data_IF_546813513939
#
_entry.id   IF_546813513939
#
_cell.length_a   1.000
_cell.length_b   1.000
_cell.length_c   1.000
_cell.angle_alpha   90.00
_cell.angle_beta   90.00
_cell.angle_gamma   90.00
#
_symmetry.space_group_name_H-M   'P 1'
#
loop_
_entity.id
_entity.type
_entity.pdbx_description
1 polymer ?
#
# COMPACT_ATOMS: atom_id res chain seq x y z
N UNK A 1 63.74 33.89 14.79
CA UNK A 1 62.59 34.14 14.90
C UNK A 1 61.64 33.03 14.68
N UNK A 2 61.03 32.27 15.37
CA UNK A 2 59.77 31.22 15.17
C UNK A 2 58.86 31.57 14.87
N UNK A 3 58.23 30.99 13.52
CA UNK A 3 57.34 31.01 12.55
C UNK A 3 56.32 30.69 13.43
N UNK A 4 55.12 30.87 13.55
CA UNK A 4 54.11 29.81 14.28
C UNK A 4 52.94 29.53 13.07
N UNK A 5 53.59 28.40 12.45
CA UNK A 5 52.44 27.97 11.66
C UNK A 5 50.85 27.54 11.83
N UNK A 6 51.12 27.37 12.67
CA UNK A 6 49.27 27.23 13.39
C UNK A 6 48.36 28.16 12.80
N UNK A 7 48.74 29.04 12.26
CA UNK A 7 47.54 29.73 11.20
C UNK A 7 47.26 29.56 9.86
N UNK A 8 48.63 28.95 9.53
CA UNK A 8 48.19 28.87 8.13
C UNK A 8 47.37 27.37 7.03
N UNK A 9 47.46 26.55 8.26
CA UNK A 9 46.15 25.49 8.14
C UNK A 9 44.81 25.96 8.11
N UNK A 10 44.10 26.60 7.88
CA UNK A 10 42.76 26.89 8.30
C UNK A 10 42.13 25.76 9.02
N UNK A 11 41.26 25.40 10.01
CA UNK A 11 40.93 24.46 10.77
C UNK A 11 40.09 23.50 9.90
N UNK A 12 39.68 22.36 9.45
CA UNK A 12 39.59 21.38 8.50
C UNK A 12 37.95 21.92 9.18
N UNK A 13 36.40 22.11 9.08
CA UNK A 13 35.07 22.05 9.61
C UNK A 13 34.36 20.90 8.80
N UNK A 14 33.30 20.62 9.31
CA UNK A 14 32.37 19.58 8.89
C UNK A 14 30.87 20.06 9.39
N UNK A 15 29.98 20.42 8.22
CA UNK A 15 28.59 20.83 8.74
C UNK A 15 27.65 19.84 7.88
N UNK A 16 26.52 19.79 8.01
CA UNK A 16 25.23 19.61 7.33
C UNK A 16 25.40 18.12 6.76
N UNK A 17 25.35 17.08 7.99
CA UNK A 17 25.85 15.67 7.45
C UNK A 17 27.00 14.86 7.79
N UNK A 18 27.83 16.00 7.56
CA UNK A 18 29.32 15.29 7.66
C UNK A 18 29.95 15.78 8.86
N UNK A 19 30.21 14.68 9.60
CA UNK A 19 30.94 14.72 11.16
C UNK A 19 32.30 15.09 10.99
N UNK A 20 32.97 15.60 11.49
CA UNK A 20 34.34 15.43 11.89
C UNK A 20 34.97 14.78 12.80
N UNK A 21 35.51 13.19 12.42
CA UNK A 21 35.30 12.38 13.58
C UNK A 21 37.25 12.37 14.07
N UNK A 22 37.77 13.13 13.59
CA UNK A 22 39.33 13.27 14.34
C UNK A 22 39.99 14.69 13.86
N UNK A 23 40.69 14.62 14.34
CA UNK A 23 41.53 16.24 13.47
C UNK A 23 41.51 16.15 12.04
N UNK A 24 42.04 14.64 11.31
CA UNK A 24 42.30 14.78 10.13
C UNK A 24 41.00 13.94 9.70
N UNK A 25 39.98 13.37 10.01
CA UNK A 25 38.85 12.73 9.78
C UNK A 25 37.73 13.57 9.34
N UNK A 26 36.91 13.48 8.31
CA UNK A 26 35.98 14.13 8.05
C UNK A 26 34.46 13.41 7.44
N UNK A 27 33.79 12.42 7.87
CA UNK A 27 33.17 11.44 7.47
C UNK A 27 31.08 11.85 7.12
N UNK A 28 30.50 10.68 6.83
CA UNK A 28 29.31 10.98 6.80
C UNK A 28 28.57 10.58 8.19
N UNK A 29 27.66 10.93 8.58
CA UNK A 29 26.83 10.74 9.87
C UNK A 29 26.86 11.47 11.01
N UNK A 30 27.29 13.17 10.50
CA UNK A 30 26.50 14.54 11.32
C UNK A 30 25.02 15.06 11.58
N UNK A 31 24.67 15.66 12.11
CA UNK A 31 23.39 16.07 11.73
C UNK A 31 23.02 17.08 10.65
N UNK A 32 22.06 16.57 10.04
CA UNK A 32 21.31 18.13 8.89
C UNK A 32 21.08 19.03 9.55
N UNK A 33 21.99 20.16 9.33
CA UNK A 33 21.61 21.60 9.79
C UNK A 33 20.67 22.60 9.02
N UNK A 34 20.63 22.04 7.87
CA UNK A 34 19.82 22.71 6.91
C UNK A 34 19.36 21.86 5.53
N UNK A 35 18.50 22.28 4.83
CA UNK A 35 17.84 21.08 3.62
C UNK A 35 19.08 20.76 2.76
N UNK A 36 19.13 19.26 2.64
CA UNK A 36 20.20 18.63 1.52
C UNK A 36 19.79 18.28 0.13
N UNK A 37 20.10 18.31 -0.64
CA UNK A 37 19.67 17.35 -1.63
C UNK A 37 20.87 17.18 -2.80
N UNK A 38 20.84 15.29 -2.84
CA UNK A 38 21.92 14.77 -3.48
C UNK A 38 21.50 14.62 -4.74
N UNK A 39 21.96 14.88 -6.22
CA UNK A 39 21.04 15.66 -7.48
C UNK A 39 22.09 13.99 -8.24
N UNK A 40 21.12 13.46 -8.77
CA UNK A 40 21.54 12.29 -9.15
C UNK A 40 20.90 12.29 -11.26
N UNK A 41 21.96 11.53 -11.99
CA UNK A 41 21.83 11.49 -13.35
C UNK A 41 21.60 9.92 -13.84
N UNK A 42 21.09 9.40 -14.99
CA UNK A 42 20.98 8.28 -15.20
C UNK A 42 22.54 8.05 -15.51
N UNK A 43 23.71 8.76 -15.83
CA UNK A 43 25.12 8.11 -15.99
C UNK A 43 25.62 7.95 -14.26
N UNK A 44 25.40 9.05 -13.39
CA UNK A 44 25.49 9.37 -11.79
C UNK A 44 24.59 9.12 -11.15
N UNK A 45 24.64 7.66 -11.02
CA UNK A 45 23.86 6.95 -9.59
C UNK A 45 24.05 7.35 -8.19
N UNK A 46 23.10 6.71 -7.59
CA UNK A 46 23.63 6.49 -5.92
C UNK A 46 23.14 5.24 -5.86
N UNK A 47 24.44 4.29 -5.75
CA UNK A 47 24.06 3.42 -5.26
C UNK A 47 24.75 2.84 -3.96
N UNK A 48 24.26 1.94 -2.60
CA UNK A 48 24.22 1.25 -1.52
C UNK A 48 24.82 -0.07 -1.78
N UNK A 49 25.83 -0.87 -2.04
CA UNK A 49 25.92 -1.80 -2.27
C UNK A 49 26.47 -2.33 -1.11
N UNK A 50 25.63 -3.77 -1.09
CA UNK A 50 25.93 -4.87 0.51
C UNK A 50 24.90 -4.23 1.43
N UNK A 51 23.83 -3.52 1.38
CA UNK A 51 22.81 -3.51 2.23
C UNK A 51 21.77 -5.32 2.93
N UNK A 52 22.12 -4.87 4.21
CA UNK A 52 21.81 -6.18 5.02
C UNK A 52 20.04 -6.40 4.77
N UNK A 53 20.03 -7.37 4.93
CA UNK A 53 18.42 -8.37 5.35
C UNK A 53 18.13 -7.68 6.42
N UNK A 54 17.09 -6.59 6.16
CA UNK A 54 16.28 -6.31 7.36
C UNK A 54 15.16 -7.02 8.13
N UNK A 55 15.03 -6.91 9.85
CA UNK A 55 14.02 -6.96 10.42
C UNK A 55 12.82 -6.62 10.30
N UNK A 56 11.56 -7.39 10.64
CA UNK A 56 10.37 -6.97 10.31
C UNK A 56 10.20 -5.58 11.13
N UNK A 57 10.43 -5.13 11.82
CA UNK A 57 10.61 -3.78 12.78
C UNK A 57 10.96 -2.62 11.72
N UNK A 58 11.96 -2.81 11.06
CA UNK A 58 12.29 -2.02 9.71
C UNK A 58 11.19 -1.33 9.06
N UNK A 59 11.70 -0.26 8.21
CA UNK A 59 11.00 0.84 7.78
C UNK A 59 11.29 0.88 6.35
N UNK A 60 10.55 0.69 5.23
CA UNK A 60 10.41 1.21 3.90
C UNK A 60 10.80 2.30 3.67
N UNK A 61 11.77 2.46 3.01
CA UNK A 61 12.26 3.73 1.99
C UNK A 61 11.60 4.14 1.18
N UNK A 62 10.89 5.15 1.11
CA UNK A 62 10.11 5.99 -0.10
C UNK A 62 10.51 6.71 -0.51
N UNK A 63 10.21 7.58 -1.52
CA UNK A 63 10.41 8.63 -2.11
C UNK A 63 9.12 9.85 -2.43
N UNK A 64 9.28 11.42 -1.85
CA UNK A 64 8.00 11.93 -2.08
C UNK A 64 7.66 12.32 -3.46
N UNK A 65 7.17 12.74 -4.36
CA UNK A 65 6.73 13.68 -5.49
C UNK A 65 7.88 14.58 -6.13
N UNK A 66 8.27 14.78 -4.82
CA UNK A 66 9.48 16.03 -4.57
C UNK A 66 11.04 15.43 -4.60
N UNK A 67 10.98 14.32 -4.43
CA UNK A 67 12.43 13.79 -4.27
C UNK A 67 12.92 13.51 -2.91
N UNK A 68 12.03 13.42 -2.10
CA UNK A 68 12.17 13.97 -0.60
C UNK A 68 12.41 12.51 0.10
N UNK A 69 13.15 11.88 0.57
CA UNK A 69 13.32 10.54 1.40
C UNK A 69 11.91 10.20 2.77
N UNK A 70 11.08 9.68 2.52
CA UNK A 70 10.78 8.93 3.69
C UNK A 70 10.66 7.61 4.17
N UNK A 71 10.09 7.20 5.07
CA UNK A 71 9.87 5.99 5.86
C UNK A 71 8.63 5.83 5.90
N UNK A 72 8.06 4.50 5.87
CA UNK A 72 6.86 4.04 5.27
C UNK A 72 6.68 2.90 6.51
N UNK A 73 5.85 2.49 7.38
CA UNK A 73 5.61 1.31 8.57
C UNK A 73 5.51 0.32 7.61
N UNK A 74 5.21 0.68 6.43
CA UNK A 74 5.10 -0.98 5.50
C UNK A 74 4.97 -0.71 4.29
N UNK A 75 4.93 -1.53 3.44
CA UNK A 75 4.65 -1.79 2.07
C UNK A 75 3.33 -2.18 1.70
N UNK A 76 2.49 -1.47 1.20
CA UNK A 76 1.11 -2.12 1.05
C UNK A 76 1.11 -2.70 -0.39
N UNK A 77 0.68 -3.71 -0.30
CA UNK A 77 0.64 -4.82 -1.59
C UNK A 77 0.26 -4.21 -2.83
N UNK A 78 0.76 -4.05 -3.87
CA UNK A 78 0.22 -3.85 -4.80
C UNK A 78 -1.34 -3.76 -5.58
N UNK A 79 -2.13 -5.03 -4.74
CA UNK A 79 -3.08 -5.14 -4.97
C UNK A 79 -3.57 -6.55 -4.11
N UNK A 80 -4.72 -6.55 -3.50
CA UNK A 80 -5.25 -7.09 -2.98
C UNK A 80 -6.29 -8.24 -3.30
N UNK A 81 -7.08 -9.59 -2.89
CA UNK A 81 -8.53 -9.89 -3.12
C UNK A 81 -9.33 -9.27 -1.90
N UNK A 82 -10.30 -8.78 -2.75
CA UNK A 82 -11.43 -8.42 -2.20
C UNK A 82 -12.44 -9.52 -0.56
N UNK A 83 -12.15 -8.97 0.32
CA UNK A 83 -12.84 -10.29 1.22
C UNK A 83 -14.17 -10.95 1.20
N UNK A 84 -14.40 -12.08 0.94
CA UNK A 84 -15.44 -13.08 0.70
C UNK A 84 -17.05 -12.22 0.85
N UNK A 85 -17.31 -12.16 -0.40
CA UNK A 85 -18.85 -11.66 0.01
C UNK A 85 -19.86 -12.03 -0.50
N UNK A 86 -21.52 -12.36 0.25
CA UNK A 86 -22.22 -13.23 -0.79
C UNK A 86 -22.79 -12.30 -1.79
N UNK A 87 -22.85 -12.92 -3.05
CA UNK A 87 -23.31 -12.42 -4.67
C UNK A 87 -25.28 -12.47 -4.57
N UNK A 88 -25.99 -12.04 -4.29
CA UNK A 88 -27.46 -12.32 -4.09
C UNK A 88 -27.68 -12.96 -5.59
N UNK A 89 -28.77 -13.97 -5.69
CA UNK A 89 -28.63 -14.57 -7.22
C UNK A 89 -29.94 -14.94 -7.09
N UNK A 90 -30.47 -14.99 -5.80
CA UNK A 90 -31.95 -15.77 -5.84
C UNK A 90 -32.37 -14.55 -4.80
N UNK A 91 -34.35 -14.14 -4.83
CA UNK A 91 -34.83 -14.02 -3.89
C UNK A 91 -35.23 -14.75 -2.35
N UNK A 92 -35.43 -14.28 -1.59
CA UNK A 92 -35.88 -15.45 -0.39
C UNK A 92 -36.76 -16.20 -0.54
N UNK A 93 -37.42 -16.61 -2.00
CA UNK A 93 -38.20 -17.47 -2.33
C UNK A 93 -37.35 -18.81 -3.38
N UNK A 94 -36.08 -18.25 -3.55
CA UNK A 94 -35.17 -19.58 -4.50
C UNK A 94 -35.40 -18.84 -6.02
N UNK A 95 -36.05 -17.92 -6.47
CA UNK A 95 -36.11 -17.29 -7.81
C UNK A 95 -34.68 -16.41 -7.93
N UNK A 96 -34.95 -16.32 -9.66
CA UNK A 96 -33.56 -15.58 -9.87
C UNK A 96 -34.08 -14.36 -10.13
N UNK A 97 -33.20 -13.21 -9.64
CA UNK A 97 -33.35 -11.86 -9.38
C UNK A 97 -33.62 -11.34 -10.43
N UNK A 98 -34.29 -10.47 -10.99
CA UNK A 98 -34.73 -9.55 -12.22
C UNK A 98 -34.38 -8.03 -11.81
N UNK A 99 -33.62 -7.92 -13.34
CA UNK A 99 -33.00 -6.44 -13.43
C UNK A 99 -31.71 -6.57 -12.76
N UNK A 100 -31.29 -5.42 -12.83
CA UNK A 100 -29.81 -4.50 -12.48
C UNK A 100 -30.01 -4.89 -10.66
N UNK A 101 -28.90 -5.47 -10.88
CA UNK A 101 -28.43 -5.85 -8.90
C UNK A 101 -27.07 -4.95 -8.85
N UNK A 102 -27.06 -4.32 -7.29
CA UNK A 102 -25.99 -3.69 -6.80
C UNK A 102 -25.21 -4.70 -5.42
N UNK A 103 -23.85 -4.57 -5.62
CA UNK A 103 -22.90 -5.17 -4.62
C UNK A 103 -22.07 -3.68 -4.11
N UNK A 104 -22.21 -3.17 -3.12
CA UNK A 104 -20.90 -2.08 -3.03
C UNK A 104 -20.29 -3.12 -2.05
N UNK A 105 -19.07 -3.51 -2.92
CA UNK A 105 -18.26 -4.38 -2.46
C UNK A 105 -16.88 -3.40 -1.82
N UNK A 106 -16.89 -1.88 -1.66
CA UNK A 106 -16.37 -0.79 -0.62
C UNK A 106 -16.42 -1.26 0.54
N UNK A 107 -17.82 -1.00 0.10
CA UNK A 107 -18.55 -1.32 1.73
C UNK A 107 -18.43 -2.45 2.32
N UNK A 108 -18.84 -3.08 1.72
CA UNK A 108 -17.70 -4.39 2.28
C UNK A 108 -16.83 -4.73 2.55
N UNK A 109 -16.22 -4.72 2.26
CA UNK A 109 -14.36 -4.31 2.46
C UNK A 109 -14.20 -3.51 3.47
N UNK A 110 -14.53 -1.99 3.85
CA UNK A 110 -14.19 -1.42 5.05
C UNK A 110 -15.43 -2.14 6.12
N UNK A 111 -16.32 -2.84 6.10
CA UNK A 111 -16.87 -3.64 7.07
C UNK A 111 -16.05 -4.66 7.76
N UNK A 112 -15.20 -5.39 7.03
CA UNK A 112 -14.67 -6.70 7.23
C UNK A 112 -13.38 -6.21 7.73
N UNK A 113 -12.61 -5.47 6.95
CA UNK A 113 -11.07 -5.16 7.43
C UNK A 113 -11.15 -3.45 8.27
N UNK A 114 -12.40 -3.19 8.94
CA UNK A 114 -12.50 -2.40 9.42
C UNK A 114 -12.90 -2.77 11.20
N UNK A 115 -13.17 -4.17 11.14
CA UNK A 115 -13.86 -4.35 11.96
C UNK A 115 -12.98 -4.76 13.47
N UNK A 116 -13.54 -4.44 14.51
CA UNK A 116 -13.50 -4.35 16.08
C UNK A 116 -13.46 -5.19 16.74
N UNK A 117 -14.30 -6.77 16.00
CA UNK A 117 -14.70 -7.51 16.43
C UNK A 117 -16.47 -7.93 16.87
N UNK A 118 -17.05 -8.84 17.15
CA UNK A 118 -18.45 -8.48 16.73
C UNK A 118 -18.93 -10.18 16.77
N UNK A 119 -20.17 -10.43 16.38
CA UNK A 119 -20.67 -12.14 15.84
C UNK A 119 -20.23 -12.17 14.69
N UNK A 120 -19.67 -13.45 14.49
CA UNK A 120 -19.06 -13.88 12.79
C UNK A 120 -17.48 -13.50 13.19
N UNK A 121 -16.77 -12.96 14.08
CA UNK A 121 -15.71 -11.89 13.96
C UNK A 121 -14.60 -12.26 14.73
N UNK A 122 -13.33 -12.50 14.48
CA UNK A 122 -12.37 -13.02 15.43
C UNK A 122 -11.02 -12.26 15.18
N UNK A 123 -9.96 -12.51 16.36
CA UNK A 123 -8.54 -11.85 15.71
C UNK A 123 -7.58 -12.45 17.02
N UNK A 124 -6.73 -13.00 16.54
CA UNK A 124 -5.91 -13.47 17.63
C UNK A 124 -5.07 -12.38 18.48
N UNK A 125 -5.15 -11.49 18.14
CA UNK A 125 -4.88 -9.94 19.11
C UNK A 125 -5.70 -8.71 19.25
N UNK A 126 -6.55 -8.46 19.94
CA UNK A 126 -7.57 -7.91 20.28
C UNK A 126 -7.19 -6.40 19.68
N UNK A 127 -5.90 -5.77 19.96
CA UNK A 127 -5.48 -4.21 19.81
C UNK A 127 -5.07 -4.68 18.42
N UNK A 128 -4.77 -5.10 17.30
CA UNK A 128 -4.39 -5.61 16.23
C UNK A 128 -5.53 -4.91 15.27
N UNK A 129 -5.22 -4.11 14.21
CA UNK A 129 -6.09 -3.49 13.57
C UNK A 129 -5.87 -4.20 12.09
N UNK A 130 -6.33 -4.56 10.63
CA UNK A 130 -6.26 -4.25 9.70
C UNK A 130 -6.32 -2.91 8.54
N UNK A 131 -5.48 -2.73 7.75
CA UNK A 131 -5.67 -1.20 7.46
C UNK A 131 -7.20 -1.24 6.40
N UNK A 132 -7.38 0.01 6.15
CA UNK A 132 -8.58 0.23 5.27
C UNK A 132 -7.81 1.38 4.68
N UNK A 133 -8.08 1.31 3.22
CA UNK A 133 -7.83 2.04 2.29
C UNK A 133 -8.77 2.74 1.84
N UNK A 134 -8.55 4.01 1.99
CA UNK A 134 -9.88 5.15 1.01
C UNK A 134 -10.42 4.25 -0.27
N UNK A 135 -11.61 4.49 -0.79
CA UNK A 135 -11.95 3.75 -2.28
C UNK A 135 -11.24 5.20 -3.39
N UNK A 136 -10.92 6.20 -3.05
CA UNK A 136 -10.21 6.99 -3.90
C UNK A 136 -8.80 6.51 -4.23
N UNK A 137 -7.88 5.58 -3.39
CA UNK A 137 -6.45 5.31 -3.56
C UNK A 137 -6.71 3.46 -4.19
N UNK A 138 -7.77 3.04 -4.38
CA UNK A 138 -8.47 1.81 -4.62
C UNK A 138 -8.78 2.16 -6.33
N UNK A 139 -8.26 0.67 -6.73
CA UNK A 139 -9.29 0.68 -8.35
C UNK A 139 -9.90 -0.95 -8.28
N UNK A 140 -10.81 -1.09 -9.01
CA UNK A 140 -11.09 -2.26 -8.28
C UNK A 140 -11.79 -3.07 -10.03
N UNK A 141 -11.29 -4.65 -9.95
CA UNK A 141 -11.41 -5.24 -10.79
C UNK A 141 -12.05 -6.43 -10.65
N UNK A 142 -13.14 -7.07 -11.46
CA UNK A 142 -13.98 -8.46 -11.58
C UNK A 142 -12.56 -9.15 -12.49
N UNK A 143 -11.83 -9.92 -11.67
CA UNK A 143 -11.27 -11.06 -12.75
C UNK A 143 -11.68 -11.97 -13.02
N UNK A 144 -12.84 -12.75 -12.71
CA UNK A 144 -13.64 -13.69 -13.36
C UNK A 144 -15.18 -13.44 -12.51
N UNK A 145 -16.20 -14.06 -13.62
CA UNK A 145 -17.27 -14.16 -12.89
C UNK A 145 -18.39 -15.82 -13.26
N UNK A 146 -18.81 -16.44 -13.00
CA UNK A 146 -19.46 -17.62 -13.90
C UNK A 146 -20.99 -16.92 -14.39
N UNK A 147 -20.36 -16.85 -15.75
CA UNK A 147 -20.94 -16.77 -16.98
C UNK A 147 -22.80 -17.23 -17.36
N UNK A 148 -22.73 -18.96 -16.82
CA UNK A 148 -23.93 -19.46 -16.42
C UNK A 148 -24.62 -18.69 -15.25
N UNK A 149 -24.33 -18.09 -14.27
CA UNK A 149 -25.50 -17.18 -13.75
C UNK A 149 -25.80 -16.04 -13.95
N UNK A 150 -24.43 -15.41 -13.91
CA UNK A 150 -24.30 -13.90 -14.69
C UNK A 150 -24.28 -13.62 -15.69
N UNK A 151 -24.77 -11.89 -16.56
CA UNK A 151 -25.31 -11.83 -17.40
C UNK A 151 -23.70 -10.90 -17.77
N UNK A 152 -24.31 -9.47 -17.75
CA UNK A 152 -23.78 -7.90 -17.83
C UNK A 152 -23.36 -7.93 -16.42
N UNK A 153 -22.06 -7.65 -16.42
CA UNK A 153 -20.99 -7.26 -15.33
C UNK A 153 -20.25 -6.28 -14.74
N UNK A 154 -20.68 -4.93 -13.95
CA UNK A 154 -19.54 -3.95 -14.54
C UNK A 154 -19.09 -3.57 -13.31
N UNK A 155 -18.09 -3.16 -12.79
CA UNK A 155 -17.42 -2.56 -11.75
C UNK A 155 -17.14 -1.25 -11.94
N UNK A 156 -17.98 0.36 -10.91
CA UNK A 156 -17.41 1.51 -10.44
C UNK A 156 -16.21 2.02 -10.02
N UNK A 157 -15.70 2.97 -10.33
CA UNK A 157 -14.53 3.72 -9.50
C UNK A 157 -15.41 3.89 -8.06
N UNK A 158 -16.09 3.91 -7.40
CA UNK A 158 -16.53 3.97 -6.36
C UNK A 158 -16.81 2.69 -5.80
N UNK A 159 -16.68 1.32 -6.28
CA UNK A 159 -16.24 0.02 -5.84
C UNK A 159 -17.63 -0.58 -5.63
N UNK A 160 -18.78 -0.33 -6.39
CA UNK A 160 -19.88 -0.93 -6.52
C UNK A 160 -19.75 -1.47 -7.94
N UNK A 161 -20.19 -2.84 -7.58
CA UNK A 161 -20.50 -3.96 -8.55
C UNK A 161 -21.82 -4.01 -9.38
N UNK A 162 -22.52 -3.34 -10.47
CA UNK A 162 -23.53 -3.92 -10.54
C UNK A 162 -24.03 -4.87 -11.92
N UNK A 163 -24.74 -6.19 -11.36
CA UNK A 163 -25.01 -6.86 -12.40
C UNK A 163 -26.48 -7.43 -12.23
N UNK A 164 -26.49 -8.40 -13.46
CA UNK A 164 -27.53 -9.46 -14.05
C UNK A 164 -27.91 -10.63 -13.66
N UNK A 165 -28.66 -11.29 -13.35
CA UNK A 165 -28.42 -12.66 -13.00
C UNK A 165 -29.27 -13.44 -14.13
N UNK A 166 -29.20 -14.70 -14.77
CA UNK A 166 -29.76 -15.63 -15.69
C UNK A 166 -31.44 -15.92 -15.40
N UNK A 167 -32.52 -16.02 -15.82
CA UNK A 167 -33.63 -16.24 -15.66
C UNK A 167 -33.15 -17.61 -15.39
N UNK A 168 -32.54 -18.63 -16.28
CA UNK A 168 -32.05 -20.27 -16.05
C UNK A 168 -30.99 -20.47 -14.86
N UNK A 169 -30.50 -19.32 -14.54
CA UNK A 169 -29.58 -19.38 -13.26
C UNK A 169 -29.61 -20.65 -12.44
N UNK A 170 -28.24 -21.65 -11.70
CA UNK A 170 -28.79 -22.37 -10.91
C UNK A 170 -27.36 -22.51 -10.45
N UNK A 171 -26.97 -21.31 -9.12
CA UNK A 171 -26.24 -21.22 -8.57
C UNK A 171 -26.05 -22.27 -8.03
N UNK A 172 -24.33 -22.63 -7.88
CA UNK A 172 -23.93 -23.80 -6.87
C UNK A 172 -22.46 -23.38 -6.62
N UNK A 173 -22.38 -24.06 -5.38
CA UNK A 173 -20.50 -23.78 -4.57
C UNK A 173 -19.34 -23.18 -6.13
N UNK A 174 -19.71 -23.66 -6.84
CA UNK A 174 -18.74 -23.43 -7.86
C UNK A 174 -19.12 -22.15 -8.43
N UNK A 175 -19.90 -21.77 -8.45
CA UNK A 175 -21.00 -19.87 -9.09
C UNK A 175 -19.95 -19.03 -7.73
N UNK A 176 -19.15 -18.34 -8.48
CA UNK A 176 -18.64 -17.27 -7.55
C UNK A 176 -17.78 -16.69 -8.46
N UNK A 177 -17.29 -15.24 -7.93
CA UNK A 177 -16.59 -13.91 -8.63
C UNK A 177 -15.46 -13.85 -7.90
N UNK A 178 -14.55 -13.86 -8.45
CA UNK A 178 -12.91 -12.88 -8.23
C UNK A 178 -12.96 -11.52 -8.72
N UNK A 179 -12.58 -10.93 -7.29
CA UNK A 179 -12.69 -9.50 -7.09
C UNK A 179 -10.85 -9.18 -6.75
N UNK A 180 -10.69 -8.25 -7.37
CA UNK A 180 -9.01 -7.53 -7.10
C UNK A 180 -9.22 -6.37 -7.03
N UNK A 181 -8.60 -5.85 -5.51
CA UNK A 181 -8.49 -4.25 -5.58
C UNK A 181 -6.97 -4.12 -5.81
N UNK A 182 -6.68 -3.35 -6.94
CA UNK A 182 -5.27 -2.54 -6.84
C UNK A 182 -5.31 -1.56 -6.07
N UNK A 183 -3.62 -1.16 -5.32
CA UNK A 183 -3.71 -0.14 -4.38
C UNK A 183 -3.38 0.83 -5.96
N UNK A 184 -3.57 2.20 -5.42
CA UNK A 184 -2.93 3.65 -6.48
C UNK A 184 -1.36 3.82 -6.16
#
# INVERSE_FOLDING_TARGET
MTVDLSTLAPASTADNGLNKSSTTNTQLGGPLTGATTITTTAANTLAIPGLQTGAETDKVVTVTSTGVLQALKGALPKFFYAPSVVVPTHDSNGVPLVGNQTLDIYSKYSQQFGFSGGIGQARSNSSSTLPVLPASELDYFVTYFDNTVFNTVTVSAAGVITYTVKPTAVATEASFMNIVFKVK
#
